data_IF_043844382100
#
_entry.id   IF_043844382100
#
_cell.length_a   1.000
_cell.length_b   1.000
_cell.length_c   1.000
_cell.angle_alpha   90.00
_cell.angle_beta   90.00
_cell.angle_gamma   90.00
#
_symmetry.space_group_name_H-M   'P 1'
#
loop_
_entity.id
_entity.type
_entity.pdbx_description
1 polymer ?
#
# COMPACT_ATOMS: atom_id res chain seq x y z
N UNK A 1 -13.42 22.39 57.28
CA UNK A 1 -14.79 22.35 57.24
C UNK A 1 -14.63 22.18 56.06
N UNK A 2 -15.47 20.50 55.76
CA UNK A 2 -16.18 20.24 54.51
C UNK A 2 -15.74 19.41 53.23
N UNK A 3 -15.54 18.22 53.30
CA UNK A 3 -16.54 17.40 51.73
C UNK A 3 -16.75 17.49 51.07
N UNK A 4 -16.11 17.48 49.84
CA UNK A 4 -16.92 16.87 48.32
C UNK A 4 -15.73 16.00 48.09
N UNK A 5 -15.81 14.90 47.28
CA UNK A 5 -17.05 13.99 47.03
C UNK A 5 -17.34 14.12 45.51
N UNK A 6 -16.24 12.75 45.44
CA UNK A 6 -16.71 11.36 44.52
C UNK A 6 -17.48 12.24 43.12
N UNK A 7 -16.70 11.80 42.09
CA UNK A 7 -17.56 11.64 40.73
C UNK A 7 -16.65 9.89 40.11
N UNK A 8 -17.42 9.33 40.17
CA UNK A 8 -17.06 7.71 39.53
C UNK A 8 -17.61 7.94 38.11
N UNK A 9 -16.81 8.37 36.83
CA UNK A 9 -17.60 8.03 35.72
C UNK A 9 -16.78 6.74 35.26
N UNK A 10 -18.38 5.90 35.61
CA UNK A 10 -18.36 4.58 34.92
C UNK A 10 -18.62 4.47 33.44
N UNK A 11 -17.13 4.24 32.72
CA UNK A 11 -17.00 4.03 31.56
C UNK A 11 -17.66 2.59 31.43
N UNK A 12 -18.76 2.71 30.51
CA UNK A 12 -19.12 1.55 29.57
C UNK A 12 -18.89 1.32 28.44
N UNK A 13 -17.61 0.02 28.16
CA UNK A 13 -17.22 0.27 27.29
C UNK A 13 -17.97 -0.89 25.93
N UNK A 14 -18.57 0.39 24.88
CA UNK A 14 -19.57 0.33 23.73
C UNK A 14 -19.15 -1.13 23.04
N UNK A 15 -20.17 -1.82 23.16
CA UNK A 15 -19.83 -2.94 22.30
C UNK A 15 -20.02 -2.44 20.66
N UNK A 16 -18.86 -2.58 20.03
CA UNK A 16 -18.60 -2.72 18.54
C UNK A 16 -17.29 -2.85 18.44
N UNK A 17 -17.53 -3.79 17.25
CA UNK A 17 -15.67 -3.97 17.23
C UNK A 17 -15.41 -5.40 16.77
N UNK A 18 -15.94 -5.94 15.96
CA UNK A 18 -15.66 -7.83 15.79
C UNK A 18 -13.81 -7.25 15.05
N UNK A 19 -13.48 -7.33 16.24
CA UNK A 19 -11.41 -7.98 16.20
C UNK A 19 -11.55 -9.52 16.41
N UNK A 20 -12.43 -9.96 15.26
CA UNK A 20 -12.39 -11.28 14.43
C UNK A 20 -10.89 -11.98 13.51
N UNK A 21 -9.72 -11.24 14.34
CA UNK A 21 -8.65 -11.78 13.17
C UNK A 21 -7.64 -12.13 14.07
N UNK A 22 -7.30 -12.65 14.98
CA UNK A 22 -6.33 -13.24 15.81
C UNK A 22 -6.53 -13.96 16.58
N UNK A 23 -7.19 -15.07 15.93
CA UNK A 23 -7.04 -16.38 16.69
C UNK A 23 -7.21 -17.29 16.16
N UNK A 24 -6.36 -17.84 15.32
CA UNK A 24 -6.20 -19.32 14.07
C UNK A 24 -5.87 -20.00 15.24
N UNK A 25 -6.85 -20.20 16.47
CA UNK A 25 -6.45 -21.49 17.12
C UNK A 25 -7.15 -22.76 16.68
N UNK A 26 -6.64 -23.88 17.22
CA UNK A 26 -7.09 -25.05 17.34
C UNK A 26 -8.35 -25.87 16.57
N UNK A 27 -9.35 -24.58 16.54
CA UNK A 27 -10.76 -25.01 16.21
C UNK A 27 -10.60 -24.38 14.50
N UNK A 28 -9.72 -24.04 13.72
CA UNK A 28 -9.93 -24.19 12.05
C UNK A 28 -9.12 -25.17 11.87
N UNK A 29 -7.97 -26.13 12.81
CA UNK A 29 -7.91 -27.36 11.93
C UNK A 29 -8.23 -28.69 12.27
N UNK A 30 -9.45 -28.71 13.53
CA UNK A 30 -10.51 -29.97 14.03
C UNK A 30 -11.45 -29.40 12.47
N UNK A 31 -12.10 -28.25 12.07
CA UNK A 31 -13.00 -27.91 10.78
C UNK A 31 -12.29 -28.07 9.48
N UNK A 32 -10.99 -28.40 9.40
CA UNK A 32 -10.21 -29.26 8.10
C UNK A 32 -10.43 -30.65 8.07
N UNK A 33 -10.23 -31.27 9.39
CA UNK A 33 -10.44 -32.21 9.39
C UNK A 33 -11.75 -33.21 9.58
N UNK A 34 -12.36 -32.32 9.93
CA UNK A 34 -13.78 -32.71 10.36
C UNK A 34 -14.40 -32.55 8.49
N UNK A 35 -13.84 -31.45 7.55
CA UNK A 35 -14.56 -31.58 6.13
C UNK A 35 -13.65 -32.38 5.52
N UNK A 36 -12.39 -32.71 5.79
CA UNK A 36 -11.98 -34.17 5.22
C UNK A 36 -12.74 -35.18 5.17
N UNK A 37 -12.70 -35.58 6.48
CA UNK A 37 -13.61 -37.20 6.79
C UNK A 37 -14.74 -36.72 6.19
N UNK A 38 -15.70 -35.53 6.10
CA UNK A 38 -16.75 -36.00 5.54
C UNK A 38 -17.01 -35.60 4.12
N UNK A 39 -15.86 -34.94 3.43
CA UNK A 39 -15.84 -35.62 2.05
C UNK A 39 -15.10 -36.78 1.68
N UNK A 40 -14.35 -37.44 2.25
CA UNK A 40 -14.04 -38.87 1.99
C UNK A 40 -15.04 -39.80 2.50
N UNK A 41 -16.27 -39.43 3.21
CA UNK A 41 -17.07 -39.88 3.52
C UNK A 41 -18.43 -40.20 1.96
N UNK A 42 -18.08 -38.87 2.08
CA UNK A 42 -19.11 -39.21 0.43
C UNK A 42 -18.56 -39.47 -0.66
N UNK A 43 -17.26 -39.35 -0.61
CA UNK A 43 -16.89 -39.88 -1.95
C UNK A 43 -16.82 -41.36 -1.99
N UNK A 44 -16.53 -42.06 -0.78
CA UNK A 44 -16.67 -43.48 -0.88
C UNK A 44 -18.22 -44.28 -0.75
N UNK A 45 -19.55 -43.48 -0.54
CA UNK A 45 -20.38 -43.66 -1.12
C UNK A 45 -21.08 -44.19 -2.52
N UNK A 46 -20.04 -43.94 -3.29
CA UNK A 46 -19.89 -44.21 -4.84
C UNK A 46 -21.14 -43.50 -5.60
N UNK A 47 -21.64 -42.13 -4.68
CA UNK A 47 -22.82 -41.88 -5.20
C UNK A 47 -22.15 -39.98 -5.70
N UNK A 48 -22.94 -39.90 -6.94
CA UNK A 48 -22.13 -38.94 -8.03
C UNK A 48 -22.05 -37.87 -7.21
N UNK A 49 -23.39 -37.42 -6.43
CA UNK A 49 -23.61 -36.14 -5.69
C UNK A 49 -21.98 -36.21 -4.95
N UNK A 50 -21.71 -37.00 -4.19
CA UNK A 50 -19.96 -36.69 -3.80
C UNK A 50 -18.82 -36.69 -4.22
N UNK A 51 -19.45 -37.64 -5.14
CA UNK A 51 -17.29 -37.11 -6.18
C UNK A 51 -17.54 -35.53 -6.74
N UNK A 52 -18.42 -35.45 -7.08
CA UNK A 52 -18.50 -33.61 -7.45
C UNK A 52 -18.79 -32.61 -5.85
N UNK A 53 -19.29 -32.48 -5.13
CA UNK A 53 -18.60 -32.22 -3.81
C UNK A 53 -17.40 -32.14 -3.86
N UNK A 54 -16.63 -33.24 -3.75
CA UNK A 54 -14.96 -33.64 -3.21
C UNK A 54 -14.43 -32.77 -4.26
N UNK A 55 -14.95 -32.99 -5.91
CA UNK A 55 -13.93 -32.11 -6.76
C UNK A 55 -14.00 -30.72 -6.25
N UNK A 56 -15.46 -30.04 -6.20
CA UNK A 56 -15.25 -28.42 -5.65
C UNK A 56 -14.95 -28.07 -4.69
N UNK A 57 -14.84 -28.77 -3.75
CA UNK A 57 -13.49 -28.90 -2.44
C UNK A 57 -12.39 -28.89 -2.67
N UNK A 58 -11.78 -29.78 -3.74
CA UNK A 58 -10.34 -29.80 -3.59
C UNK A 58 -9.96 -28.72 -4.63
N UNK A 59 -11.33 -28.43 -5.14
CA UNK A 59 -10.65 -27.17 -6.45
C UNK A 59 -10.23 -25.80 -5.12
N UNK A 60 -11.91 -25.88 -4.49
CA UNK A 60 -11.08 -24.63 -3.26
C UNK A 60 -10.21 -24.45 -2.45
N UNK A 61 -9.93 -25.76 -2.02
CA UNK A 61 -8.82 -26.13 -1.64
C UNK A 61 -7.15 -25.01 -1.95
N UNK A 62 -7.32 -25.76 -2.94
CA UNK A 62 -6.48 -25.49 -4.03
C UNK A 62 -6.22 -24.25 -4.22
N UNK A 63 -7.32 -23.38 -4.56
CA UNK A 63 -7.19 -21.96 -4.70
C UNK A 63 -6.88 -21.36 -3.64
N UNK A 64 -7.43 -21.75 -2.31
CA UNK A 64 -7.23 -20.89 -1.10
C UNK A 64 -5.77 -20.90 -1.23
N UNK A 65 -5.19 -22.55 -0.70
CA UNK A 65 -3.36 -22.71 -0.97
C UNK A 65 -2.52 -22.00 -1.80
N UNK A 66 -2.75 -21.45 -3.07
CA UNK A 66 -2.74 -21.00 -4.10
C UNK A 66 -2.31 -19.37 -3.20
N UNK A 67 -3.67 -19.03 -3.12
CA UNK A 67 -3.28 -17.58 -2.55
C UNK A 67 -2.15 -17.26 -1.21
N UNK A 68 -2.51 -18.19 -0.34
CA UNK A 68 -1.50 -18.18 0.51
C UNK A 68 -0.07 -18.23 0.53
N UNK A 69 0.24 -19.44 -0.45
CA UNK A 69 1.66 -19.83 -1.01
C UNK A 69 2.12 -18.17 -2.26
N UNK A 70 1.01 -17.87 -2.94
CA UNK A 70 1.46 -16.66 -3.77
C UNK A 70 1.56 -15.77 -2.82
N UNK A 71 1.19 -15.43 -1.69
CA UNK A 71 1.41 -13.99 -0.80
C UNK A 71 2.48 -14.55 0.00
N UNK A 72 2.86 -15.72 0.61
CA UNK A 72 4.03 -15.90 1.29
C UNK A 72 5.54 -16.14 0.41
N UNK A 73 5.11 -16.48 -0.72
CA UNK A 73 6.46 -16.32 -1.62
C UNK A 73 6.86 -14.49 -2.00
N UNK A 74 5.73 -13.49 -2.05
CA UNK A 74 6.12 -12.55 -2.22
C UNK A 74 6.29 -11.58 -1.20
N UNK A 75 6.18 -11.75 0.17
CA UNK A 75 6.50 -11.71 1.57
C UNK A 75 7.87 -11.77 1.67
N UNK A 76 8.76 -13.46 1.73
CA UNK A 76 9.61 -13.95 1.63
C UNK A 76 10.51 -12.95 0.79
N UNK A 77 10.30 -12.65 -0.10
CA UNK A 77 11.27 -11.73 -0.95
C UNK A 77 10.83 -10.15 -0.57
N UNK A 78 10.25 -9.91 -0.32
CA UNK A 78 9.71 -8.26 0.18
C UNK A 78 10.65 -7.89 1.38
N UNK A 79 10.48 -9.05 2.27
CA UNK A 79 11.11 -9.25 3.43
C UNK A 79 12.54 -8.95 3.47
N UNK A 80 13.60 -9.48 2.45
CA UNK A 80 15.00 -9.74 2.29
C UNK A 80 15.21 -8.19 1.72
N UNK A 81 14.38 -7.76 1.08
CA UNK A 81 14.65 -6.36 0.34
C UNK A 81 14.11 -5.22 1.45
N UNK A 82 13.90 -5.51 2.12
CA UNK A 82 12.88 -4.26 3.29
C UNK A 82 14.07 -4.23 4.19
N UNK A 83 14.96 -5.65 4.93
CA UNK A 83 15.99 -5.85 5.34
C UNK A 83 17.01 -4.80 4.91
N UNK A 84 17.50 -5.69 3.51
CA UNK A 84 18.58 -4.40 2.63
C UNK A 84 18.67 -3.54 2.98
N UNK A 85 17.04 -2.47 2.41
CA UNK A 85 16.98 -1.28 2.58
C UNK A 85 17.11 -0.66 4.20
N UNK A 86 16.09 -1.44 5.02
CA UNK A 86 16.16 -0.81 6.45
C UNK A 86 17.80 -0.93 7.16
N UNK A 87 18.44 -2.15 6.59
CA UNK A 87 20.04 -2.33 7.18
C UNK A 87 20.73 -1.11 6.20
N UNK A 88 20.61 -0.61 5.14
CA UNK A 88 21.24 0.70 4.62
C UNK A 88 20.59 1.64 5.03
N UNK A 89 19.56 1.98 5.59
CA UNK A 89 19.05 2.95 5.57
C UNK A 89 19.63 3.33 7.49
N UNK A 90 19.61 2.23 8.12
CA UNK A 90 20.38 2.70 9.25
C UNK A 90 21.53 2.74 9.49
N UNK A 91 22.72 2.22 8.55
CA UNK A 91 23.75 2.41 8.02
C UNK A 91 24.18 4.18 7.76
N UNK A 92 23.43 4.16 6.75
CA UNK A 92 23.13 5.96 6.27
C UNK A 92 22.68 7.08 7.30
N UNK A 93 21.42 6.18 8.68
CA UNK A 93 21.23 7.37 9.91
C UNK A 93 22.01 7.27 11.04
N UNK A 94 22.74 5.70 11.42
CA UNK A 94 23.42 5.97 12.30
C UNK A 94 24.81 6.83 12.66
N UNK A 95 25.26 7.43 11.96
CA UNK A 95 26.46 8.37 11.25
C UNK A 95 26.23 9.61 11.84
N UNK A 96 25.74 10.28 12.86
CA UNK A 96 26.63 11.59 12.97
C UNK A 96 27.56 11.90 12.60
N UNK A 97 27.60 13.23 11.74
CA UNK A 97 28.60 13.58 10.51
C UNK A 97 29.66 13.87 11.77
N UNK A 98 30.54 12.47 11.66
CA UNK A 98 31.84 12.53 11.97
C UNK A 98 32.38 13.24 11.16
N UNK A 99 33.03 14.60 11.10
CA UNK A 99 34.05 15.24 10.25
C UNK A 99 35.54 14.18 10.08
N UNK A 100 35.58 13.58 9.67
CA UNK A 100 36.89 12.67 9.75
C UNK A 100 37.39 12.78 7.77
N UNK A 101 37.90 13.53 6.80
CA UNK A 101 39.29 13.12 6.63
C UNK A 101 39.14 11.80 6.32
N UNK A 102 38.89 11.34 5.28
CA UNK A 102 39.42 10.04 4.05
C UNK A 102 39.66 10.51 2.66
N UNK A 103 40.74 11.07 2.55
CA UNK A 103 41.31 11.04 0.88
C UNK A 103 40.66 9.99 0.09
N UNK A 104 39.95 9.68 -0.77
CA UNK A 104 39.96 9.31 -2.25
C UNK A 104 39.34 10.23 -3.12
N UNK A 105 39.97 11.06 -3.51
CA UNK A 105 39.41 11.95 -5.10
C UNK A 105 38.44 11.48 -5.80
N UNK A 106 36.84 11.52 -5.31
CA UNK A 106 35.96 11.79 -5.97
C UNK A 106 34.83 12.87 -5.22
N UNK A 107 34.84 13.84 -6.40
CA UNK A 107 34.22 15.10 -6.06
C UNK A 107 32.80 14.45 -5.96
N UNK A 108 31.84 13.85 -5.32
CA UNK A 108 30.53 13.83 -5.02
C UNK A 108 30.25 15.16 -4.61
N UNK A 109 29.42 15.67 -5.83
CA UNK A 109 28.52 16.49 -5.81
C UNK A 109 27.32 16.50 -4.87
N UNK A 110 27.64 16.69 -3.72
CA UNK A 110 26.46 16.37 -2.25
C UNK A 110 25.57 17.89 -2.77
N UNK A 111 24.57 17.67 -4.25
CA UNK A 111 23.63 18.86 -4.30
C UNK A 111 22.40 18.41 -2.91
N UNK A 112 23.23 19.89 -2.24
CA UNK A 112 22.23 20.97 -1.45
C UNK A 112 21.09 20.73 -2.04
N UNK A 113 19.95 19.69 -1.46
CA UNK A 113 18.35 19.71 -1.88
C UNK A 113 18.14 20.94 -2.15
N UNK A 114 18.41 21.80 -3.39
CA UNK A 114 17.80 23.08 -4.14
C UNK A 114 16.51 23.08 -3.27
N UNK A 115 15.98 24.72 -3.01
CA UNK A 115 14.99 25.29 -2.72
C UNK A 115 14.14 24.83 -3.69
N UNK A 116 14.43 24.66 -4.82
CA UNK A 116 13.67 24.45 -6.52
C UNK A 116 13.40 22.68 -6.47
N UNK A 117 14.26 21.79 -5.93
CA UNK A 117 14.11 20.43 -5.55
C UNK A 117 12.74 20.15 -4.35
N UNK A 118 12.67 21.07 -3.17
CA UNK A 118 11.70 21.14 -2.67
C UNK A 118 10.27 21.91 -2.82
N UNK A 119 9.75 22.61 -3.72
CA UNK A 119 9.01 22.93 -4.32
C UNK A 119 8.53 22.28 -5.32
N UNK A 120 9.57 21.86 -6.25
CA UNK A 120 9.26 20.73 -7.13
C UNK A 120 8.56 19.33 -6.72
N UNK A 121 9.14 19.14 -5.11
CA UNK A 121 8.49 17.69 -4.79
C UNK A 121 6.69 17.89 -3.79
N UNK A 122 6.66 19.46 -3.45
CA UNK A 122 5.65 19.79 -3.01
C UNK A 122 4.47 19.61 -4.08
N UNK A 123 5.01 19.60 -5.18
CA UNK A 123 3.84 20.47 -6.44
C UNK A 123 3.94 19.08 -6.61
N UNK A 124 4.80 17.91 -6.96
CA UNK A 124 4.53 16.89 -7.38
C UNK A 124 3.42 16.09 -6.60
N UNK A 125 4.06 16.68 -4.94
CA UNK A 125 2.74 15.62 -3.73
C UNK A 125 1.26 16.15 -4.19
N UNK A 126 1.64 17.37 -4.20
CA UNK A 126 0.01 18.07 -4.57
C UNK A 126 -0.92 17.65 -5.86
N UNK A 127 0.31 17.48 -7.41
CA UNK A 127 -0.21 17.12 -8.52
C UNK A 127 -0.77 15.23 -8.18
N UNK A 128 -0.03 14.83 -7.07
CA UNK A 128 -0.40 13.05 -6.76
C UNK A 128 -2.34 13.39 -6.29
N UNK A 129 -2.30 14.35 -5.40
CA UNK A 129 -4.03 14.30 -4.54
C UNK A 129 -4.61 14.73 -5.26
N UNK A 130 -4.31 15.19 -6.33
CA UNK A 130 -5.28 15.99 -6.94
C UNK A 130 -5.82 14.30 -7.64
N UNK A 131 -5.09 14.01 -8.37
CA UNK A 131 -5.14 12.59 -8.99
C UNK A 131 -6.29 11.53 -8.18
N UNK A 132 -5.92 11.12 -6.74
CA UNK A 132 -6.20 10.55 -6.20
C UNK A 132 -7.52 11.05 -5.88
N UNK A 133 -7.64 12.59 -5.62
CA UNK A 133 -9.78 12.77 -5.42
C UNK A 133 -10.18 13.02 -6.35
N UNK A 134 -9.53 12.99 -7.78
CA UNK A 134 -10.77 13.00 -8.86
C UNK A 134 -10.74 11.03 -9.21
N UNK A 135 -9.90 10.42 -9.01
CA UNK A 135 -10.26 8.94 -9.12
C UNK A 135 -11.52 8.37 -8.15
N UNK A 136 -11.29 9.11 -6.92
CA UNK A 136 -12.67 8.80 -6.21
C UNK A 136 -13.83 9.43 -6.71
N UNK A 137 -13.59 10.28 -7.06
CA UNK A 137 -15.29 11.35 -8.06
C UNK A 137 -15.27 10.11 -8.42
N UNK A 138 -14.29 9.51 -10.04
CA UNK A 138 -14.76 8.98 -10.68
C UNK A 138 -15.75 7.34 -10.45
N UNK A 139 -15.13 6.96 -9.53
CA UNK A 139 -15.37 6.06 -8.77
C UNK A 139 -16.71 5.85 -7.85
N UNK A 140 -17.35 6.73 -7.32
CA UNK A 140 -18.65 7.87 -6.83
C UNK A 140 -19.38 7.85 -7.51
N UNK A 141 -18.77 8.48 -8.98
CA UNK A 141 -19.91 8.16 -9.75
C UNK A 141 -20.30 7.40 -10.64
N UNK A 142 -19.43 5.84 -10.71
CA UNK A 142 -20.03 5.22 -11.61
C UNK A 142 -20.37 4.10 -10.64
N UNK A 143 -20.28 4.55 -9.29
CA UNK A 143 -21.10 3.64 -8.11
C UNK A 143 -22.79 3.30 -8.54
N UNK A 144 -22.90 5.31 -9.21
CA UNK A 144 -24.48 5.72 -9.53
C UNK A 144 -25.45 4.61 -10.46
N UNK A 145 -24.46 3.95 -11.07
CA UNK A 145 -24.79 2.81 -12.28
C UNK A 145 -25.54 3.34 -13.46
N UNK A 146 -27.03 3.48 -13.29
CA UNK A 146 -27.85 3.87 -14.46
C UNK A 146 -27.66 5.87 -14.18
N UNK A 147 -27.83 5.98 -12.75
CA UNK A 147 -28.00 7.47 -12.57
C UNK A 147 -26.49 8.52 -12.79
N UNK A 148 -25.47 7.54 -13.42
CA UNK A 148 -24.18 8.29 -13.42
C UNK A 148 -24.12 8.82 -14.40
N UNK A 149 -23.33 10.42 -13.59
CA UNK A 149 -23.27 11.23 -14.66
C UNK A 149 -21.78 11.36 -15.65
N UNK A 150 -22.23 11.07 -16.94
CA UNK A 150 -20.70 10.95 -17.55
C UNK A 150 -20.23 12.05 -17.77
N UNK A 151 -20.55 13.00 -17.69
CA UNK A 151 -19.68 14.48 -18.23
C UNK A 151 -18.97 14.34 -16.74
N UNK A 152 -19.66 14.23 -15.65
CA UNK A 152 -18.83 14.54 -14.56
C UNK A 152 -17.33 13.22 -14.47
N UNK A 153 -17.63 11.97 -14.59
CA UNK A 153 -16.46 11.38 -15.50
C UNK A 153 -15.92 11.68 -15.99
N UNK A 154 -16.33 12.29 -17.32
CA UNK A 154 -15.08 12.59 -18.49
C UNK A 154 -14.03 14.00 -18.08
N UNK A 155 -15.04 14.49 -17.44
CA UNK A 155 -14.09 16.11 -16.42
C UNK A 155 -13.35 15.79 -15.53
N UNK A 156 -13.80 14.86 -14.76
CA UNK A 156 -12.45 14.00 -13.77
C UNK A 156 -11.23 13.27 -14.54
N UNK A 157 -11.64 12.65 -15.63
CA UNK A 157 -10.61 11.70 -16.25
C UNK A 157 -9.53 12.88 -17.05
N UNK A 158 -10.00 13.80 -17.75
CA UNK A 158 -9.18 15.27 -18.12
C UNK A 158 -8.50 15.39 -17.36
N UNK A 159 -8.72 16.15 -16.19
CA UNK A 159 -8.04 16.64 -14.85
C UNK A 159 -6.86 15.71 -14.68
N UNK A 160 -7.34 14.59 -14.63
CA UNK A 160 -6.05 13.61 -14.06
C UNK A 160 -5.20 13.61 -15.27
N UNK A 161 -5.48 13.16 -16.54
CA UNK A 161 -4.68 13.52 -17.84
C UNK A 161 -3.34 14.28 -17.51
N UNK A 162 -4.10 15.68 -17.47
CA UNK A 162 -3.55 16.89 -17.60
C UNK A 162 -2.70 16.54 -16.65
N UNK A 163 -3.24 16.92 -15.10
CA UNK A 163 -2.67 16.11 -14.21
C UNK A 163 -1.14 15.49 -14.06
N UNK A 164 -1.57 14.15 -14.71
CA UNK A 164 -0.54 13.22 -14.93
C UNK A 164 0.98 13.70 -15.16
N UNK A 165 -0.19 14.73 -16.83
CA UNK A 165 1.05 14.48 -17.62
C UNK A 165 2.07 15.90 -17.80
N UNK A 166 1.43 17.26 -16.39
CA UNK A 166 2.18 18.27 -15.91
C UNK A 166 3.24 17.67 -15.21
N UNK A 167 2.67 16.43 -13.98
CA UNK A 167 3.57 15.93 -12.86
C UNK A 167 4.98 15.31 -13.80
N UNK A 168 4.56 14.45 -14.63
CA UNK A 168 5.47 13.77 -15.37
C UNK A 168 6.67 14.43 -16.03
N UNK A 169 6.11 15.62 -16.42
CA UNK A 169 7.20 16.88 -17.11
C UNK A 169 8.03 17.61 -15.96
N UNK A 170 7.48 17.52 -14.91
CA UNK A 170 8.52 17.61 -13.89
C UNK A 170 9.31 16.86 -12.95
N UNK A 171 8.92 15.63 -13.63
CA UNK A 171 9.87 14.32 -12.76
C UNK A 171 11.25 14.45 -14.24
N UNK A 172 10.52 14.88 -15.63
CA UNK A 172 11.54 14.39 -16.51
C UNK A 172 12.52 16.04 -16.35
N UNK A 173 11.77 16.60 -16.20
CA UNK A 173 13.23 17.81 -16.06
C UNK A 173 13.91 17.73 -15.24
N UNK A 174 14.07 16.91 -14.38
CA UNK A 174 14.77 16.44 -13.31
C UNK A 174 16.08 15.68 -13.96
N UNK A 175 15.77 15.10 -14.72
CA UNK A 175 16.79 14.36 -15.36
C UNK A 175 17.53 14.92 -16.77
N UNK A 176 17.61 16.27 -17.12
CA UNK A 176 17.74 16.72 -18.17
C UNK A 176 19.04 17.53 -18.12
N UNK A 177 20.47 16.86 -19.09
CA UNK A 177 21.82 17.85 -19.16
C UNK A 177 22.07 18.63 -17.79
N UNK A 178 22.59 18.49 -16.88
CA UNK A 178 24.00 19.78 -16.87
C UNK A 178 24.65 20.70 -17.30
N UNK A 179 24.01 20.94 -18.53
CA UNK A 179 24.60 22.17 -19.45
C UNK A 179 24.41 23.29 -18.94
N UNK A 180 25.33 23.96 -17.89
CA UNK A 180 25.26 24.93 -17.66
C UNK A 180 24.62 26.22 -18.36
N UNK A 181 22.84 27.04 -18.18
CA UNK A 181 22.19 27.76 -19.28
C UNK A 181 23.46 28.89 -19.11
N UNK A 182 24.04 29.13 -21.07
CA UNK A 182 25.06 30.29 -21.06
C UNK A 182 24.30 31.15 -21.47
N UNK A 183 23.37 32.49 -20.78
CA UNK A 183 22.68 33.80 -21.14
C UNK A 183 23.98 34.76 -20.56
N UNK A 184 23.76 35.40 -21.93
CA UNK A 184 24.69 37.08 -21.22
C UNK A 184 23.55 37.66 -20.48
N UNK A 185 23.51 38.48 -19.26
CA UNK A 185 22.92 39.34 -18.48
C UNK A 185 23.14 40.60 -19.87
N UNK A 186 22.13 40.69 -20.14
CA UNK A 186 22.16 42.38 -20.78
C UNK A 186 21.06 43.63 -19.68
N UNK A 187 21.81 44.49 -19.22
CA UNK A 187 21.23 45.32 -18.04
C UNK A 187 21.22 46.96 -18.79
#
# INVERSE_FOLDING_TARGET
MQSLGSSKSSSTPGRGGFSMFRISGPGLLVLITAFLVAVIFAANQNDVVGWVVAVIALFWLALASFVVFSIQRAAKKAGAKINEAHNAFNAATGRAPSTVLADHGGTRLVRERGEAEEIRDMKLDHSFKIVQVQVRVVEQERAKGAAADQDTIRRALETIEITATNARDMIKSSGGSGEPVTGTIID
#
